data_IF_856720055296
#
_entry.id   IF_856720055296
#
_cell.length_a   1.000
_cell.length_b   1.000
_cell.length_c   1.000
_cell.angle_alpha   90.00
_cell.angle_beta   90.00
_cell.angle_gamma   90.00
#
_symmetry.space_group_name_H-M   'P 1'
#
loop_
_entity.id
_entity.type
_entity.pdbx_description
1 polymer ?
#
# COMPACT_ATOMS: atom_id res chain seq x y z
N UNK A 1 11.58 -6.66 26.75
CA UNK A 1 11.78 -5.90 26.98
C UNK A 1 12.33 -5.32 25.41
N UNK A 2 12.80 -5.94 24.44
CA UNK A 2 13.45 -5.85 23.70
C UNK A 2 12.10 -5.51 22.16
N UNK A 3 10.98 -5.89 23.11
CA UNK A 3 9.44 -6.13 22.36
C UNK A 3 9.18 -4.71 22.33
N UNK A 4 9.37 -3.56 23.62
CA UNK A 4 8.78 -2.72 23.97
C UNK A 4 9.70 -1.72 23.05
N UNK A 5 11.36 -1.57 22.51
CA UNK A 5 11.66 -1.00 21.93
C UNK A 5 11.43 -0.72 20.48
N UNK A 6 10.82 -1.88 19.77
CA UNK A 6 9.77 -1.67 18.82
C UNK A 6 8.74 -1.36 18.87
N UNK A 7 8.15 -0.79 19.85
CA UNK A 7 6.53 -0.75 19.52
C UNK A 7 7.16 1.24 19.72
N UNK A 8 8.04 1.82 20.38
CA UNK A 8 8.72 3.21 20.61
C UNK A 8 8.48 3.54 19.30
N UNK A 9 9.37 2.67 18.18
CA UNK A 9 9.93 3.87 16.94
C UNK A 9 8.54 4.23 16.23
N UNK A 10 7.55 3.78 16.79
CA UNK A 10 6.26 3.75 15.86
C UNK A 10 4.76 4.26 16.73
N UNK A 11 5.21 4.97 17.93
CA UNK A 11 4.30 5.55 19.25
C UNK A 11 3.94 7.05 18.74
N UNK A 12 5.04 7.40 18.24
CA UNK A 12 4.57 9.02 18.19
C UNK A 12 4.26 9.52 16.63
N UNK A 13 2.99 9.99 16.16
CA UNK A 13 2.44 9.83 15.28
C UNK A 13 3.11 10.47 14.03
N UNK A 14 4.03 11.91 14.91
CA UNK A 14 4.68 12.28 13.90
C UNK A 14 5.93 11.47 13.25
N UNK A 15 6.59 10.57 13.87
CA UNK A 15 7.61 9.53 13.70
C UNK A 15 6.84 8.68 13.21
N UNK A 16 5.38 8.95 12.62
CA UNK A 16 4.51 7.23 12.18
C UNK A 16 4.71 8.39 10.63
N UNK A 17 4.05 9.86 10.53
CA UNK A 17 3.87 10.36 9.17
C UNK A 17 5.28 10.15 8.83
N UNK A 18 6.15 10.37 9.60
CA UNK A 18 7.80 11.03 8.81
C UNK A 18 8.06 9.67 8.25
N UNK A 19 7.86 8.38 8.70
CA UNK A 19 8.41 6.93 8.26
C UNK A 19 7.61 7.03 7.16
N UNK A 20 5.46 7.03 7.11
CA UNK A 20 5.21 6.57 5.77
C UNK A 20 5.54 7.65 4.54
N UNK A 21 5.72 8.72 4.93
CA UNK A 21 6.53 10.02 3.77
C UNK A 21 7.50 9.14 3.19
N UNK A 22 8.85 8.53 3.89
CA UNK A 22 9.63 8.37 3.32
C UNK A 22 9.72 7.36 2.18
N UNK A 23 8.65 5.58 2.64
CA UNK A 23 8.40 5.28 2.11
C UNK A 23 7.76 5.29 0.93
N UNK A 24 6.77 6.21 1.07
CA UNK A 24 6.63 6.81 -0.39
C UNK A 24 7.15 6.98 -1.41
N UNK A 25 7.75 8.03 -0.74
CA UNK A 25 8.59 8.75 -1.44
C UNK A 25 9.64 7.35 -2.40
N UNK A 26 10.10 6.37 -1.54
CA UNK A 26 10.85 5.41 -1.66
C UNK A 26 10.22 4.88 -2.86
N UNK A 27 8.90 4.43 -2.73
CA UNK A 27 8.16 3.43 -3.92
C UNK A 27 8.18 4.33 -5.17
N UNK A 28 7.92 6.26 -4.98
CA UNK A 28 7.44 6.41 -6.38
C UNK A 28 8.54 6.70 -6.89
N UNK A 29 9.90 7.00 -6.36
CA UNK A 29 11.03 6.75 -6.83
C UNK A 29 11.55 5.76 -7.95
N UNK A 30 11.11 4.24 -6.98
CA UNK A 30 11.37 3.25 -7.89
C UNK A 30 10.14 3.45 -9.11
N UNK A 31 9.16 3.48 -8.78
CA UNK A 31 8.16 3.36 -10.27
C UNK A 31 8.21 5.13 -11.55
N UNK A 32 8.90 5.64 -10.81
CA UNK A 32 9.28 6.93 -11.76
C UNK A 32 10.29 6.35 -12.25
N UNK A 33 11.20 5.64 -12.10
CA UNK A 33 12.44 5.01 -12.74
C UNK A 33 11.77 4.23 -14.04
N UNK A 34 11.15 2.70 -13.40
CA UNK A 34 10.54 1.68 -14.63
C UNK A 34 8.86 1.38 -14.22
N UNK A 35 8.26 2.52 -14.97
CA UNK A 35 6.49 1.98 -14.79
C UNK A 35 6.29 1.11 -15.17
N UNK A 36 6.74 0.32 -15.54
CA UNK A 36 6.60 -1.48 -16.17
C UNK A 36 6.65 -2.43 -15.35
N UNK A 37 7.27 -2.04 -14.61
CA UNK A 37 7.88 -3.81 -13.77
C UNK A 37 6.60 -3.01 -12.61
N UNK A 38 5.95 -3.70 -12.78
CA UNK A 38 4.39 -4.18 -11.70
C UNK A 38 4.69 -4.64 -10.12
N UNK A 39 6.15 -5.69 -10.26
CA UNK A 39 6.16 -5.59 -9.16
C UNK A 39 6.19 -4.27 -7.59
N UNK A 40 6.66 -3.41 -8.08
CA UNK A 40 6.80 -2.29 -7.38
C UNK A 40 5.40 -1.88 -7.44
N UNK A 41 4.47 -1.92 -8.45
CA UNK A 41 3.20 -1.27 -7.54
C UNK A 41 2.43 -2.24 -6.88
N UNK A 42 2.87 -3.49 -6.89
CA UNK A 42 2.01 -4.18 -6.13
C UNK A 42 2.81 -4.17 -4.53
N UNK A 43 3.93 -4.44 -4.11
CA UNK A 43 4.64 -3.92 -3.19
C UNK A 43 4.29 -2.66 -2.76
N UNK A 44 3.86 -1.39 -3.46
CA UNK A 44 3.49 -0.43 -3.44
C UNK A 44 2.03 -0.40 -2.23
N UNK A 45 1.76 -0.87 -3.41
CA UNK A 45 -0.02 -0.91 -2.91
C UNK A 45 -0.17 -2.19 -1.26
N UNK A 46 0.15 -3.05 -1.73
CA UNK A 46 0.45 -4.02 -0.30
C UNK A 46 0.99 -3.68 0.91
N UNK A 47 1.82 -2.17 0.95
CA UNK A 47 2.44 -1.96 2.05
C UNK A 47 1.24 -0.58 2.45
N UNK A 48 0.82 0.31 1.54
CA UNK A 48 -0.44 1.13 1.69
C UNK A 48 -1.54 0.60 2.75
N UNK A 49 -1.73 -1.21 2.17
CA UNK A 49 -2.93 -1.95 2.78
C UNK A 49 -2.76 -2.34 4.43
N UNK A 50 -1.66 -2.40 4.36
CA UNK A 50 -0.98 -2.76 5.30
C UNK A 50 -0.70 -1.40 6.69
N UNK A 51 -0.65 -0.53 5.67
CA UNK A 51 -0.52 0.97 6.92
C UNK A 51 -2.14 1.58 7.28
N UNK A 52 -2.89 0.32 6.46
CA UNK A 52 -4.89 0.77 7.15
C UNK A 52 -4.97 2.12 6.36
N UNK A 53 -4.42 2.77 5.20
CA UNK A 53 -4.34 3.80 4.02
C UNK A 53 -4.88 2.84 2.65
N UNK A 54 -6.55 2.58 2.97
CA UNK A 54 -6.89 2.14 1.52
C UNK A 54 -7.10 2.58 0.91
N UNK A 55 -7.52 3.89 0.91
CA UNK A 55 -7.78 4.75 -0.12
C UNK A 55 -6.67 4.82 -1.01
N UNK A 56 -5.21 5.33 0.01
CA UNK A 56 -3.87 5.34 -0.88
C UNK A 56 -3.52 3.90 -1.80
N UNK A 57 -3.94 2.83 -1.37
CA UNK A 57 -3.96 1.75 -2.14
C UNK A 57 -5.02 1.29 -3.25
N UNK A 58 -6.06 1.88 -3.00
CA UNK A 58 -6.50 1.27 -4.13
C UNK A 58 -6.13 3.07 -5.53
N UNK A 59 -5.75 4.04 -5.02
CA UNK A 59 -4.86 5.23 -5.86
C UNK A 59 -3.76 4.41 -6.58
N UNK A 60 -3.25 3.82 -6.03
CA UNK A 60 -1.90 3.01 -6.13
C UNK A 60 -2.39 1.88 -7.53
N UNK A 61 -3.17 0.96 -6.71
CA UNK A 61 -3.72 0.01 -7.79
C UNK A 61 -4.16 0.70 -9.62
N UNK A 62 -4.97 2.08 -9.04
CA UNK A 62 -5.48 2.42 -10.04
C UNK A 62 -4.95 3.64 -10.99
N UNK A 63 -3.48 3.99 -10.50
CA UNK A 63 -2.54 4.56 -11.27
C UNK A 63 -1.67 3.61 -12.16
N UNK A 64 -1.61 2.38 -11.54
CA UNK A 64 -0.56 1.31 -12.40
C UNK A 64 -1.81 0.50 -13.25
N UNK A 65 -3.05 0.19 -13.01
CA UNK A 65 -4.11 0.11 -13.73
C UNK A 65 -3.81 1.46 -15.26
N UNK A 66 -3.52 2.30 -15.41
CA UNK A 66 -3.30 3.52 -16.20
C UNK A 66 -2.07 3.02 -16.99
N UNK A 67 -1.08 2.51 -16.35
CA UNK A 67 -0.11 1.98 -17.02
C UNK A 67 -0.51 0.72 -17.91
N UNK A 68 -1.04 -0.43 -17.44
CA UNK A 68 -1.04 -1.48 -17.62
C UNK A 68 -2.68 -1.84 -17.68
N UNK A 69 -3.71 -1.50 -18.01
CA UNK A 69 -5.12 -1.88 -17.88
C UNK A 69 -5.52 -3.04 -18.47
N UNK A 70 -5.07 -3.87 -18.59
CA UNK A 70 -4.79 -5.67 -19.60
C UNK A 70 -4.35 -6.21 -18.94
N UNK A 71 -3.53 -5.80 -17.44
CA UNK A 71 -3.08 -6.44 -16.69
C UNK A 71 -3.98 -7.48 -16.04
N UNK A 72 -4.01 -8.79 -15.84
CA UNK A 72 -5.15 -9.13 -15.30
C UNK A 72 -5.13 -10.17 -13.57
N UNK A 73 -3.80 -10.10 -13.50
CA UNK A 73 -2.85 -10.15 -12.17
C UNK A 73 -3.72 -8.82 -11.43
N UNK A 74 -3.23 -7.77 -12.03
CA UNK A 74 -3.76 -6.34 -11.30
C UNK A 74 -5.16 -6.06 -10.89
N UNK A 75 -5.48 -6.77 -11.78
CA UNK A 75 -6.96 -6.29 -11.48
C UNK A 75 -7.42 -7.24 -10.27
N UNK A 76 -7.00 -8.71 -10.80
CA UNK A 76 -7.16 -9.63 -9.46
C UNK A 76 -6.62 -9.25 -8.08
N UNK A 77 -5.69 -8.76 -8.01
CA UNK A 77 -4.91 -7.90 -6.37
C UNK A 77 -5.62 -7.04 -6.41
N UNK A 78 -6.15 -5.93 -7.20
CA UNK A 78 -7.27 -4.84 -6.52
C UNK A 78 -8.16 -5.52 -5.84
N UNK A 79 -9.33 -6.12 -6.66
CA UNK A 79 -10.06 -7.05 -6.34
C UNK A 79 -10.19 -7.89 -5.29
N UNK A 80 -8.96 -8.70 -4.33
CA UNK A 80 -8.63 -9.25 -3.68
C UNK A 80 -8.54 -8.20 -2.38
N UNK A 81 -8.08 -7.18 -2.22
CA UNK A 81 -7.71 -6.27 -1.63
C UNK A 81 -9.10 -5.61 -1.10
N UNK A 82 -9.59 -5.30 -2.16
CA UNK A 82 -11.03 -4.52 -1.58
C UNK A 82 -12.05 -5.91 -1.24
N UNK A 83 -11.50 -7.13 -1.40
CA UNK A 83 -12.97 -8.25 -0.90
C UNK A 83 -12.49 -8.12 0.32
N UNK A 84 -11.06 -8.35 0.58
CA UNK A 84 -10.71 -8.77 2.26
C UNK A 84 -10.93 -7.18 3.24
N UNK A 85 -11.01 -6.32 2.52
CA UNK A 85 -11.20 -4.66 3.12
C UNK A 85 -13.06 -4.92 3.72
N UNK A 86 -13.82 -5.06 2.79
CA UNK A 86 -15.16 -4.85 2.73
C UNK A 86 -15.93 -6.33 3.61
N UNK A 87 -14.68 -7.47 3.45
CA UNK A 87 -15.72 -8.36 4.61
C UNK A 87 -15.76 -7.64 5.75
N UNK A 88 -14.49 -7.12 5.81
CA UNK A 88 -14.40 -6.71 7.45
C UNK A 88 -15.04 -5.64 7.82
N UNK A 89 -15.59 -5.13 6.66
CA UNK A 89 -16.53 -3.67 7.11
C UNK A 89 -18.04 -4.27 7.66
N UNK A 90 -17.86 -5.51 6.11
CA UNK A 90 -19.68 -6.51 6.96
C UNK A 90 -19.97 -6.83 8.24
N UNK A 91 -18.38 -7.17 8.51
CA UNK A 91 -18.21 -8.08 10.00
C UNK A 91 -19.02 -7.30 11.39
N UNK A 92 -18.57 -5.79 10.76
CA UNK A 92 -18.73 -4.48 11.70
C UNK A 92 -20.08 -4.11 12.08
N UNK A 93 -21.11 -4.61 10.88
CA UNK A 93 -22.37 -4.58 10.68
C UNK A 93 -23.48 -5.58 11.53
#
# INVERSE_FOLDING_TARGET
>A
MCIIHITFQIQDADELADYQMRKRKAFEDQIRKNRSVMTHWFKYAAWEESQKQLDRSRSVYERALDVEHRNIGLWLKYTEMEMRNKQVNISHE
#
